data_IF_573812530038
#
_entry.id   IF_573812530038
#
_cell.length_a   1.000
_cell.length_b   1.000
_cell.length_c   1.000
_cell.angle_alpha   90.00
_cell.angle_beta   90.00
_cell.angle_gamma   90.00
#
_symmetry.space_group_name_H-M   'P 1'
#
loop_
_entity.id
_entity.type
_entity.pdbx_description
1 polymer ?
#
# COMPACT_ATOMS: atom_id res chain seq x y z
N UNK A 1 -17.09 -0.82 15.48
CA UNK A 1 -16.56 -1.65 14.38
C UNK A 1 -15.16 -1.35 14.52
N UNK A 2 -14.07 -2.05 14.53
CA UNK A 2 -12.45 -2.28 14.73
C UNK A 2 -11.88 -2.79 13.19
N UNK A 3 -12.02 -1.69 12.41
CA UNK A 3 -10.68 -2.15 11.39
C UNK A 3 -9.42 -2.96 11.52
N UNK A 4 -9.35 -3.97 11.99
CA UNK A 4 -8.38 -4.80 12.02
C UNK A 4 -8.04 -5.06 11.28
N UNK A 5 -6.69 -4.71 10.67
CA UNK A 5 -5.95 -5.13 9.75
C UNK A 5 -5.97 -6.22 8.77
N UNK A 6 -6.60 -5.78 7.56
CA UNK A 6 -6.85 -7.06 6.69
C UNK A 6 -6.19 -8.19 5.75
N UNK A 7 -5.07 -8.65 6.48
CA UNK A 7 -4.26 -9.38 5.80
C UNK A 7 -3.50 -10.26 6.88
N UNK A 8 -4.22 -11.45 6.69
CA UNK A 8 -3.32 -12.84 6.77
C UNK A 8 -1.91 -12.83 6.52
N UNK A 9 -0.92 -12.41 6.79
CA UNK A 9 0.37 -13.08 6.84
C UNK A 9 0.60 -14.39 6.55
N UNK A 10 0.76 -15.02 5.39
CA UNK A 10 1.14 -16.27 4.97
C UNK A 10 2.45 -16.03 4.10
N UNK A 11 3.52 -16.21 4.63
CA UNK A 11 4.70 -16.58 4.17
C UNK A 11 5.83 -15.51 3.74
N UNK A 12 6.39 -14.93 4.52
CA UNK A 12 7.52 -14.38 3.34
C UNK A 12 8.66 -15.20 2.87
N UNK A 13 8.73 -15.08 1.44
CA UNK A 13 10.20 -16.14 1.06
C UNK A 13 11.12 -14.63 0.94
N UNK A 14 12.35 -14.67 1.68
CA UNK A 14 13.19 -13.54 1.23
C UNK A 14 14.12 -14.70 0.39
N UNK A 15 14.39 -13.94 -0.82
CA UNK A 15 15.11 -14.61 -1.44
C UNK A 15 16.29 -13.29 -2.03
N UNK A 16 17.37 -13.72 -1.88
CA UNK A 16 19.09 -12.56 -2.02
C UNK A 16 18.57 -11.52 -2.66
N UNK A 17 17.84 -11.63 -4.07
CA UNK A 17 18.34 -10.79 -5.26
C UNK A 17 17.00 -9.98 -5.66
N UNK A 18 16.13 -9.94 -5.28
CA UNK A 18 14.66 -9.43 -5.42
C UNK A 18 13.90 -9.55 -4.46
N UNK A 19 13.45 -8.40 -3.67
CA UNK A 19 12.24 -8.17 -2.59
C UNK A 19 10.91 -8.51 -3.30
N UNK A 20 10.42 -9.36 -3.91
CA UNK A 20 8.85 -9.98 -3.96
C UNK A 20 8.38 -10.75 -3.08
N UNK A 21 7.01 -10.13 -2.64
CA UNK A 21 6.61 -10.57 -1.48
C UNK A 21 5.04 -11.28 -2.35
N UNK A 22 4.65 -12.06 -1.69
CA UNK A 22 3.50 -13.06 -2.41
C UNK A 22 2.14 -12.17 -0.90
N UNK A 23 1.48 -11.85 -1.66
CA UNK A 23 0.10 -10.96 -0.94
C UNK A 23 -0.71 -11.93 -1.45
N UNK A 24 -1.60 -12.40 -0.69
CA UNK A 24 -3.11 -12.53 -0.66
C UNK A 24 -4.18 -12.00 -0.63
N UNK A 25 -4.76 -11.73 -1.83
CA UNK A 25 -5.98 -10.96 -1.47
C UNK A 25 -7.44 -11.59 -0.46
N UNK A 26 -8.01 -10.77 0.04
CA UNK A 26 -9.27 -11.33 1.01
C UNK A 26 -10.40 -12.36 -0.17
N UNK A 27 -9.82 -11.74 -0.94
CA UNK A 27 -11.06 -12.08 -2.24
C UNK A 27 -10.64 -12.59 -3.40
N UNK A 28 -10.26 -13.43 -4.10
CA UNK A 28 -9.35 -13.47 -5.16
C UNK A 28 -8.59 -15.22 -4.58
N UNK A 29 -8.66 -16.24 -5.34
CA UNK A 29 -8.00 -17.75 -5.16
C UNK A 29 -6.00 -17.36 -5.85
N UNK A 30 -5.89 -16.15 -6.52
CA UNK A 30 -4.80 -15.90 -7.05
C UNK A 30 -4.10 -15.35 -5.79
N UNK A 31 -2.82 -15.86 -5.53
CA UNK A 31 -1.67 -14.77 -5.00
C UNK A 31 -1.20 -14.00 -5.62
N UNK A 32 -0.84 -13.10 -5.44
CA UNK A 32 -0.26 -11.34 -5.78
C UNK A 32 1.00 -11.44 -5.70
N UNK A 33 1.88 -10.99 -6.84
CA UNK A 33 3.45 -11.11 -6.75
C UNK A 33 3.17 -9.57 -6.45
N UNK A 34 3.93 -9.16 -5.10
CA UNK A 34 4.17 -7.84 -5.17
C UNK A 34 5.28 -6.96 -4.50
N UNK A 35 5.98 -6.09 -5.33
CA UNK A 35 7.12 -5.68 -4.40
C UNK A 35 7.28 -5.10 -3.01
N UNK A 36 7.74 -5.71 -2.49
CA UNK A 36 8.61 -4.65 -1.20
C UNK A 36 8.38 -3.36 -1.70
N UNK A 37 8.19 -2.68 -0.96
CA UNK A 37 8.62 -1.12 -0.61
C UNK A 37 9.63 -0.91 0.83
N UNK A 38 10.86 -0.23 0.72
CA UNK A 38 11.65 0.07 1.47
C UNK A 38 10.47 1.47 2.24
N UNK A 39 11.29 1.59 3.50
CA UNK A 39 10.38 2.99 4.48
C UNK A 39 11.08 4.09 3.40
N UNK A 40 12.22 4.12 3.04
CA UNK A 40 12.73 5.24 2.17
C UNK A 40 11.89 6.05 0.89
N UNK A 41 10.96 5.04 0.33
CA UNK A 41 10.45 5.30 -1.16
C UNK A 41 8.82 5.13 -0.47
N UNK A 42 8.09 4.92 0.85
CA UNK A 42 7.23 5.03 0.95
C UNK A 42 6.27 6.82 0.37
N UNK A 43 7.05 7.71 1.27
CA UNK A 43 6.83 9.06 1.07
C UNK A 43 6.86 9.52 -1.05
N UNK A 44 7.85 9.39 -1.62
CA UNK A 44 7.89 9.46 -3.01
C UNK A 44 6.41 8.70 -3.42
N UNK A 45 6.61 7.32 -3.18
CA UNK A 45 4.93 6.41 -3.50
C UNK A 45 3.96 7.55 -3.26
N UNK A 46 3.48 7.76 -1.93
CA UNK A 46 2.15 8.77 -1.96
C UNK A 46 2.11 9.91 -2.22
N UNK A 47 3.42 10.77 -2.30
CA UNK A 47 3.61 11.78 -2.99
C UNK A 47 2.77 11.56 -4.88
N UNK A 48 3.31 11.01 -5.34
CA UNK A 48 2.99 10.32 -6.79
C UNK A 48 1.72 9.72 -7.11
N UNK A 49 0.92 9.04 -5.65
CA UNK A 49 -0.36 8.55 -5.80
C UNK A 49 -1.50 10.06 -5.33
N UNK A 50 -0.99 10.89 -4.58
CA UNK A 50 -2.19 11.65 -4.07
C UNK A 50 -1.66 12.64 -4.51
N UNK A 51 -0.41 13.47 -4.51
CA UNK A 51 -0.10 15.10 -5.05
C UNK A 51 -0.01 15.40 -6.31
N UNK A 52 -0.04 14.17 -7.43
CA UNK A 52 -0.09 14.40 -8.43
C UNK A 52 -0.82 15.42 -9.21
N UNK A 53 -1.12 16.04 -10.15
CA UNK A 53 -2.05 16.90 -10.12
C UNK A 53 -3.26 16.07 -11.24
N UNK A 54 -3.14 15.21 -11.61
CA UNK A 54 -4.11 14.94 -12.61
C UNK A 54 -4.68 13.36 -11.28
N UNK A 55 -4.05 13.34 -9.75
CA UNK A 55 -4.76 12.33 -8.90
C UNK A 55 -5.86 13.17 -8.43
N UNK A 56 -5.67 14.62 -8.40
CA UNK A 56 -6.68 15.35 -7.98
C UNK A 56 -7.46 14.52 -6.33
N UNK A 57 -6.26 14.60 -5.36
CA UNK A 57 -5.99 14.58 -3.88
C UNK A 57 -6.92 13.50 -3.39
N UNK A 58 -6.61 12.48 -4.21
CA UNK A 58 -7.72 11.15 -3.75
C UNK A 58 -7.83 10.90 -2.52
N UNK A 59 -8.78 11.03 -1.51
CA UNK A 59 -9.03 10.01 -0.33
C UNK A 59 -8.38 8.92 0.19
N UNK A 60 -8.26 8.71 1.30
CA UNK A 60 -7.75 7.58 1.81
C UNK A 60 -8.38 6.27 1.25
N UNK A 61 -9.66 6.33 0.93
CA UNK A 61 -10.05 5.17 -0.13
C UNK A 61 -9.35 4.59 -1.23
N UNK A 62 -9.68 5.61 -1.82
CA UNK A 62 -9.20 5.80 -3.67
C UNK A 62 -7.85 5.34 -3.64
N UNK A 63 -6.74 5.81 -2.77
CA UNK A 63 -5.51 5.70 -2.63
C UNK A 63 -4.85 4.28 -2.19
N UNK A 64 -5.39 4.34 -0.97
CA UNK A 64 -5.85 2.46 -1.02
C UNK A 64 -5.87 1.76 -2.19
N UNK A 65 -7.37 1.53 -2.61
CA UNK A 65 -7.62 1.26 -3.45
C UNK A 65 -6.38 0.76 -4.71
N UNK A 66 -5.88 1.85 -5.16
CA UNK A 66 -5.00 1.74 -6.40
C UNK A 66 -3.75 1.36 -6.05
N UNK A 67 -3.28 1.33 -4.67
CA UNK A 67 -1.90 1.11 -4.25
C UNK A 67 -2.01 -0.47 -3.89
N UNK A 68 -2.84 -1.19 -3.11
CA UNK A 68 -3.14 -2.39 -2.35
C UNK A 68 -2.99 -3.88 -3.85
N UNK A 69 -2.98 -3.48 -4.92
CA UNK A 69 -3.02 -4.16 -5.70
C UNK A 69 -1.57 -4.20 -6.52
N UNK A 70 -0.58 -3.13 -6.42
CA UNK A 70 0.49 -3.09 -6.84
C UNK A 70 1.75 -2.86 -6.01
N UNK A 71 1.62 -2.69 -4.76
CA UNK A 71 2.74 -2.54 -4.07
C UNK A 71 2.17 -3.31 -2.51
N UNK A 72 3.53 -3.39 -1.75
CA UNK A 72 3.29 -4.06 -0.68
C UNK A 72 4.34 -3.27 0.65
N UNK A 73 3.81 -3.04 1.80
CA UNK A 73 4.53 -2.86 3.05
C UNK A 73 3.99 -3.24 4.58
N UNK A 74 4.29 -3.38 5.78
CA UNK A 74 3.81 -3.51 6.46
C UNK A 74 3.42 -2.26 7.17
N UNK A 75 2.36 -2.31 7.59
CA UNK A 75 0.86 -1.40 8.06
C UNK A 75 0.43 -0.36 6.95
N UNK A 76 0.65 -0.19 5.86
CA UNK A 76 0.64 0.43 4.56
C UNK A 76 -1.09 1.40 4.55
N UNK A 77 -1.59 0.39 5.41
CA UNK A 77 -3.21 1.50 5.48
C UNK A 77 -3.07 2.46 6.01
N UNK A 78 -2.36 2.24 7.25
CA UNK A 78 -2.38 3.52 8.62
C UNK A 78 -1.37 4.45 8.42
N UNK A 79 -0.17 4.42 7.23
CA UNK A 79 0.84 4.94 6.46
C UNK A 79 0.06 6.02 5.54
N UNK A 80 -0.46 5.17 4.65
CA UNK A 80 -1.57 6.05 3.64
C UNK A 80 -3.14 6.87 4.31
N UNK A 81 -3.52 6.47 5.54
CA UNK A 81 -4.28 7.39 6.46
C UNK A 81 -3.90 8.60 6.77
N UNK A 82 -2.88 8.36 7.42
CA UNK A 82 -1.88 9.39 8.28
C UNK A 82 -1.99 10.28 6.98
N UNK A 83 -0.68 9.96 5.97
CA UNK A 83 -0.19 11.14 4.85
C UNK A 83 -1.14 12.12 4.31
N UNK A 84 -2.24 11.35 3.95
CA UNK A 84 -3.46 11.88 3.43
C UNK A 84 -4.18 13.03 4.30
N UNK A 85 -4.83 12.20 5.69
CA UNK A 85 -5.15 13.07 6.80
C UNK A 85 -3.91 14.05 7.21
N UNK A 86 -2.76 14.84 6.86
CA UNK A 86 -2.16 15.65 6.76
C UNK A 86 -2.07 16.35 5.50
N UNK A 87 -2.28 15.95 4.63
CA UNK A 87 -2.29 16.87 3.24
C UNK A 87 -3.07 18.11 3.67
N UNK A 88 -2.48 19.27 3.58
CA UNK A 88 -3.35 20.92 3.66
C UNK A 88 -4.10 20.69 2.64
N UNK A 89 -4.06 20.63 1.34
CA UNK A 89 -4.82 21.03 0.00
C UNK A 89 -6.26 20.39 0.17
N UNK A 90 -6.35 18.61 0.75
CA UNK A 90 -7.82 18.04 1.00
C UNK A 90 -8.55 18.48 2.43
#
# INVERSE_FOLDING_TARGET
>A
MSLRNSWKLCMVKLTAYNLSLWAYPRYGHTPLKLPFIPQSMIAQLLQAYHDSPTSGHLGVNKTWHKIRDRYYWPGMYNQIKQYILSCSKC
#
